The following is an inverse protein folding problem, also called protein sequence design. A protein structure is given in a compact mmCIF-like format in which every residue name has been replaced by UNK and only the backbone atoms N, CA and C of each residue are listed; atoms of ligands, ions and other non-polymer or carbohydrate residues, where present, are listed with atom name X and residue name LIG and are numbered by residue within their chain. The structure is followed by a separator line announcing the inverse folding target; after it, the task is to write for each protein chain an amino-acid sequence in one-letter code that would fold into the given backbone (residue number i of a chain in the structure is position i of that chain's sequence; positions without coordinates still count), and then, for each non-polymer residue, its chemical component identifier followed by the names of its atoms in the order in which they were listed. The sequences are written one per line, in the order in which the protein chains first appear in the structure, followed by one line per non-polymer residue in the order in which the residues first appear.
data_IF_343190499642
#
_entry.id   IF_343190499642
#
_cell.length_a   1.000
_cell.length_b   1.000
_cell.length_c   1.000
_cell.angle_alpha   90.00
_cell.angle_beta   90.00
_cell.angle_gamma   90.00
#
_symmetry.space_group_name_H-M   'P 1'
#
loop_
_entity.id
_entity.type
_entity.pdbx_description
1 polymer ?
#
# COMPACT_ATOMS: atom_id res chain seq x y z
N UNK A 1 -15.81 -4.79 -4.55
CA UNK A 1 -14.67 -3.90 -4.80
C UNK A 1 -14.02 -4.78 -4.06
N UNK A 2 -12.60 -5.36 -5.25
CA UNK A 2 -11.63 -5.76 -4.36
C UNK A 2 -10.53 -5.83 -3.84
N UNK A 3 -10.56 -4.60 -3.56
CA UNK A 3 -9.16 -4.10 -2.75
C UNK A 3 -9.52 -3.11 -1.64
N UNK A 4 -9.43 -3.43 -0.33
CA UNK A 4 -9.64 -2.27 1.01
C UNK A 4 -8.00 -1.90 1.47
N UNK A 5 -8.10 -1.13 2.63
CA UNK A 5 -7.37 -1.19 3.42
C UNK A 5 -8.37 -0.83 4.92
N UNK A 6 -7.77 -1.45 6.14
CA UNK A 6 -8.96 -1.25 7.09
C UNK A 6 -10.33 -1.33 7.17
N UNK A 7 -10.96 -2.19 6.00
CA UNK A 7 -12.19 -2.09 5.98
C UNK A 7 -12.72 -1.02 4.79
N UNK A 8 -11.76 -0.07 4.16
CA UNK A 8 -12.15 1.15 3.38
C UNK A 8 -11.89 0.86 2.14
N UNK A 9 -12.94 0.70 1.00
CA UNK A 9 -12.54 0.69 -0.45
C UNK A 9 -11.29 1.04 -0.87
N UNK A 10 -10.99 0.79 -1.67
CA UNK A 10 -9.45 1.84 -2.42
C UNK A 10 -9.18 1.53 -4.01
N UNK A 11 -8.73 2.40 -4.57
CA UNK A 11 -7.77 1.62 -6.19
C UNK A 11 -7.16 0.74 -5.73
N UNK A 12 -6.70 -0.10 -6.62
CA UNK A 12 -5.78 -1.26 -6.81
C UNK A 12 -4.46 -0.50 -6.54
N UNK A 13 -4.19 0.93 -7.27
CA UNK A 13 -2.76 1.48 -7.14
C UNK A 13 -2.70 1.97 -5.46
N UNK A 14 -3.57 2.71 -4.86
CA UNK A 14 -3.43 2.99 -3.94
C UNK A 14 -3.44 1.89 -2.68
N UNK A 15 -4.43 0.75 -2.93
CA UNK A 15 -3.86 -0.28 -2.20
C UNK A 15 -2.12 -1.02 -2.13
N UNK A 16 -1.66 -0.84 -3.36
CA UNK A 16 -0.40 -1.28 -3.57
C UNK A 16 0.30 0.03 -3.05
N UNK A 17 0.28 1.23 -2.93
CA UNK A 17 1.12 2.45 -1.89
C UNK A 17 1.25 2.21 -0.60
N UNK A 18 0.03 2.04 0.14
CA UNK A 18 -0.58 2.28 1.37
C UNK A 18 -0.14 0.52 2.16
N UNK A 19 -0.36 -0.38 1.25
CA UNK A 19 0.60 -1.64 1.89
C UNK A 19 2.17 -1.87 1.44
N UNK A 20 2.74 -1.04 0.41
CA UNK A 20 3.72 -0.77 0.44
C UNK A 20 4.73 0.48 1.91
N UNK A 21 3.78 1.03 2.24
CA UNK A 21 3.95 2.10 3.55
C UNK A 21 4.42 1.27 5.27
N UNK A 22 2.70 0.39 4.75
CA UNK A 22 2.78 -0.32 6.30
C UNK A 22 3.95 -1.41 6.54
N UNK A 23 4.40 -2.23 5.10
CA UNK A 23 5.43 -2.75 4.80
C UNK A 23 6.45 -1.95 5.73
N UNK A 24 7.08 -1.07 4.74
CA UNK A 24 8.52 -0.31 5.24
C UNK A 24 7.98 0.17 6.80
N UNK A 25 6.74 -0.03 7.61
CA UNK A 25 6.83 -0.16 9.17
C UNK A 25 6.33 1.27 9.30
N UNK A 26 5.71 2.02 8.39
CA UNK A 26 4.55 3.12 8.81
C UNK A 26 3.32 2.96 9.13
N UNK A 27 3.04 3.02 10.26
CA UNK A 27 1.85 2.89 11.26
C UNK A 27 0.55 3.89 10.67
N UNK A 28 -0.25 3.69 10.45
CA UNK A 28 -1.54 4.83 9.77
C UNK A 28 -2.80 3.80 10.01
N UNK A 29 -3.81 4.80 10.58
CA UNK A 29 -5.24 4.26 9.88
C UNK A 29 -6.03 5.01 9.07
N UNK A 30 -6.71 4.02 8.30
CA UNK A 30 -7.46 4.54 7.18
C UNK A 30 -8.62 4.94 6.94
N UNK A 31 -9.14 5.74 7.48
CA UNK A 31 -10.14 6.00 8.05
C UNK A 31 -11.65 6.28 6.76
N UNK A 32 -11.48 6.80 5.83
CA UNK A 32 -11.73 6.25 4.30
C UNK A 32 -11.13 6.28 3.34
N UNK A 33 -11.40 6.29 2.59
CA UNK A 33 -10.70 5.69 1.07
C UNK A 33 -11.78 6.09 -0.18
N UNK A 34 -12.30 4.97 -0.64
CA UNK A 34 -13.33 5.28 -2.24
C UNK A 34 -14.34 5.30 -1.44
N UNK A 35 -15.67 6.32 -1.97
CA UNK A 35 -16.89 6.51 -1.32
C UNK A 35 -17.78 5.95 -2.70
N UNK A 36 -18.78 5.92 -2.33
CA UNK A 36 -19.88 5.45 -3.59
C UNK A 36 -20.94 7.03 -3.37
N UNK A 37 -21.45 7.36 -4.38
CA UNK A 37 -22.22 8.76 -4.91
C UNK A 37 -23.48 8.39 -3.35
N UNK A 38 -23.65 7.45 -2.89
CA UNK A 38 -24.75 7.50 -1.89
C UNK A 38 -24.69 7.48 -1.04
N UNK A 39 -23.27 7.16 -0.51
CA UNK A 39 -22.65 7.66 1.28
C UNK A 39 -21.92 8.99 0.87
N UNK A 40 -21.95 9.61 -0.51
CA UNK A 40 -20.79 11.00 -0.63
C UNK A 40 -23.01 11.84 -0.23
N UNK A 41 -23.86 11.41 -0.45
CA UNK A 41 -25.12 11.99 -0.10
C UNK A 41 -25.26 11.98 1.36
N UNK A 42 -25.19 10.94 1.91
CA UNK A 42 -25.05 10.90 3.57
C UNK A 42 -24.51 12.22 4.02
N UNK A 43 -22.94 12.30 4.14
CA UNK A 43 -21.95 12.62 4.41
C UNK A 43 -22.47 14.80 3.68
N UNK A 44 -22.57 14.84 3.02
CA UNK A 44 -23.51 15.86 2.47
C UNK A 44 -24.36 16.44 2.84
N UNK A 45 -25.82 15.56 3.70
CA UNK A 45 -26.66 15.82 4.28
C UNK A 45 -26.10 16.23 6.03
N UNK A 46 -25.21 15.56 6.33
CA UNK A 46 -25.06 15.50 8.23
C UNK A 46 -23.73 16.48 7.71
N UNK A 47 -23.08 17.65 6.60
CA UNK A 47 -22.49 18.79 6.68
C UNK A 47 -23.42 19.68 6.54
N UNK A 48 -24.91 19.60 5.98
CA UNK A 48 -25.84 20.84 6.18
C UNK A 48 -26.56 20.80 7.35
N UNK A 49 -26.69 19.95 8.39
CA UNK A 49 -26.75 19.67 9.81
C UNK A 49 -26.13 20.11 10.67
N UNK A 50 -24.81 20.63 10.45
CA UNK A 50 -23.74 21.34 11.11
C UNK A 50 -22.93 19.93 11.17
N UNK A 51 -22.66 18.95 10.77
CA UNK A 51 -21.28 18.04 11.17
C UNK A 51 -19.79 18.35 10.19
N UNK A 52 -19.08 17.86 9.40
CA UNK A 52 -17.86 18.10 9.34
C UNK A 52 -18.27 18.87 7.57
N UNK A 53 -17.01 19.52 6.83
CA UNK A 53 -16.94 19.77 5.96
C UNK A 53 -17.40 18.50 4.94
N UNK A 54 -18.04 18.37 3.75
CA UNK A 54 -18.53 17.61 3.11
C UNK A 54 -18.60 18.32 1.51
N UNK A 55 -18.08 17.72 0.51
CA UNK A 55 -18.23 17.90 -0.65
C UNK A 55 -19.36 17.45 -1.38
N UNK A 56 -19.58 18.80 -1.79
CA UNK A 56 -21.52 18.28 -2.43
C UNK A 56 -21.51 17.05 -3.85
N UNK A 57 -22.57 16.06 -3.74
CA UNK A 57 -22.01 14.79 -4.49
C UNK A 57 -22.20 15.04 -5.65
N UNK A 58 -21.58 14.55 -6.34
CA UNK A 58 -20.66 14.26 -7.64
C UNK A 58 -19.77 13.13 -7.90
N UNK A 59 -20.14 13.07 -9.46
CA UNK A 59 -19.12 12.28 -9.95
C UNK A 59 -17.65 12.59 -9.84
N UNK A 60 -17.28 13.70 -9.25
CA UNK A 60 -15.73 14.54 -9.64
C UNK A 60 -15.74 14.51 -8.25
N UNK A 61 -16.45 14.45 -6.84
CA UNK A 61 -16.03 14.29 -5.50
C UNK A 61 -14.92 13.75 -4.78
N UNK A 62 -13.78 13.95 -4.11
CA UNK A 62 -12.45 13.96 -4.03
C UNK A 62 -12.48 12.11 -3.70
N UNK A 63 -13.43 11.91 -3.08
CA UNK A 63 -13.77 10.13 -2.97
C UNK A 63 -14.41 9.42 -3.79
N UNK A 64 -14.66 10.24 -4.71
CA UNK A 64 -15.56 9.01 -5.43
C UNK A 64 -14.26 9.02 -6.74
N UNK A 65 -14.52 10.31 -7.53
CA UNK A 65 -13.43 10.36 -8.53
C UNK A 65 -13.78 9.17 -9.58
N UNK A 66 -15.37 9.10 -10.05
CA UNK A 66 -15.80 7.80 -11.08
C UNK A 66 -14.63 7.40 -12.34
N UNK A 67 -14.87 6.18 -12.27
CA UNK A 67 -13.46 5.86 -13.03
C UNK A 67 -11.82 6.01 -12.93
N UNK A 68 -11.84 7.09 -12.20
CA UNK A 68 -9.96 6.95 -11.52
C UNK A 68 -9.70 6.49 -10.61
N UNK A 69 -8.20 6.47 -10.65
CA UNK A 69 -7.54 5.44 -9.57
C UNK A 69 -7.03 6.52 -8.50
N UNK A 70 -7.17 7.99 -8.30
CA UNK A 70 -6.64 8.87 -7.56
C UNK A 70 -7.98 9.66 -7.02
N UNK A 71 -8.80 9.02 -6.43
CA UNK A 71 -9.66 9.11 -5.01
C UNK A 71 -8.71 10.05 -3.87
N UNK A 72 -9.01 10.81 -3.32
CA UNK A 72 -8.13 10.96 -1.90
C UNK A 72 -8.69 10.13 -0.63
N UNK A 73 -7.64 10.07 0.08
CA UNK A 73 -7.74 9.38 1.40
C UNK A 73 -7.76 10.19 2.74
N UNK A 74 -8.67 9.45 3.40
CA UNK A 74 -8.70 10.08 4.43
C UNK A 74 -7.81 9.08 6.12
N UNK A 75 -6.91 9.70 6.35
CA UNK A 75 -5.44 8.95 7.00
C UNK A 75 -5.83 9.63 8.31
N UNK A 76 -5.95 8.98 9.36
CA UNK A 76 -6.06 9.62 10.33
C UNK A 76 -4.94 10.49 10.60
N UNK A 77 -5.02 11.77 11.48
CA UNK A 77 -3.73 12.17 12.18
C UNK A 77 -3.80 12.16 13.57
N UNK A 78 -2.98 11.22 13.99
CA UNK A 78 -2.26 11.41 15.24
C UNK A 78 -1.68 12.42 16.07
N UNK A 79 -1.64 13.30 15.37
CA UNK A 79 -0.74 14.56 15.87
C UNK A 79 1.11 14.60 15.59
N UNK A 80 1.28 13.60 15.73
CA UNK A 80 2.91 12.93 15.58
C UNK A 80 3.22 12.71 14.51
N UNK A 81 4.59 13.12 13.64
CA UNK A 81 4.83 13.39 12.73
C UNK A 81 5.34 11.88 12.23
N UNK A 82 6.11 10.89 13.24
CA UNK A 82 5.77 9.53 13.00
C UNK A 82 4.85 8.20 12.58
N UNK A 83 3.64 8.63 13.12
CA UNK A 83 2.87 8.11 12.65
C UNK A 83 1.85 8.56 11.84
N UNK A 84 0.74 8.48 11.33
CA UNK A 84 -0.44 8.96 10.27
C UNK A 84 -0.31 9.13 9.57
N UNK A 85 -1.22 10.16 9.06
CA UNK A 85 -1.26 10.91 7.37
C UNK A 85 0.13 11.74 7.31
N UNK A 86 0.79 12.12 8.09
CA UNK A 86 2.20 12.92 7.98
C UNK A 86 3.30 11.85 7.88
N UNK A 87 3.51 10.42 8.31
CA UNK A 87 4.45 10.05 8.13
C UNK A 87 4.29 9.11 6.77
N UNK A 88 2.31 9.12 6.55
CA UNK A 88 2.30 8.39 5.36
C UNK A 88 2.97 9.67 3.84
N UNK A 89 2.76 11.03 4.10
CA UNK A 89 3.37 11.70 3.29
C UNK A 89 4.92 12.09 3.43
N UNK A 90 5.56 11.60 4.60
CA UNK A 90 7.10 11.86 4.39
C UNK A 90 7.02 10.27 3.86
N UNK A 91 6.88 9.18 3.70
CA UNK A 91 7.42 8.27 2.96
C UNK A 91 7.21 8.39 1.63
N UNK A 92 5.75 8.82 1.17
CA UNK A 92 5.82 8.90 -0.06
C UNK A 92 6.84 10.29 -0.90
N UNK A 93 7.09 10.88 0.16
CA UNK A 93 8.11 12.57 -0.76
C UNK A 93 9.68 11.67 -0.67
N UNK A 94 10.18 10.92 0.09
CA UNK A 94 11.21 10.10 0.48
C UNK A 94 11.36 8.96 -0.64
N UNK A 95 10.13 8.94 -1.45
CA UNK A 95 10.43 8.21 -2.52
C UNK A 95 9.86 8.95 -3.99
N UNK A 96 9.52 10.30 -3.84
CA UNK A 96 9.93 11.01 -4.84
C UNK A 96 8.34 11.24 -5.26
N UNK A 97 7.35 11.26 -4.61
CA UNK A 97 6.13 11.56 -4.87
C UNK A 97 5.57 12.19 -3.99
N UNK A 98 4.48 13.27 -4.28
CA UNK A 98 4.02 14.46 -3.63
C UNK A 98 2.82 13.86 -2.83
N UNK A 99 2.56 13.95 -1.59
CA UNK A 99 0.71 13.81 -1.83
C UNK A 99 0.71 14.89 -0.74
N UNK A 100 -0.37 15.41 -0.80
CA UNK A 100 -0.48 16.93 -0.40
C UNK A 100 -1.61 17.38 0.67
N UNK A 101 -1.88 17.55 1.52
CA UNK A 101 -3.49 18.45 1.79
C UNK A 101 -3.75 19.06 1.45
N UNK A 102 -5.28 18.81 0.66
CA UNK A 102 -5.44 19.57 -0.07
C UNK A 102 -7.01 20.59 0.36
N UNK A 103 -7.39 20.16 1.55
CA UNK A 103 -8.37 20.85 2.42
C UNK A 103 -8.35 21.89 3.73
N UNK A 104 -8.01 22.96 3.61
CA UNK A 104 -7.62 23.40 5.09
C UNK A 104 -8.62 23.32 6.18
N UNK A 105 -7.98 22.88 7.26
CA UNK A 105 -8.61 22.30 8.27
C UNK A 105 -9.21 20.58 8.54
N UNK A 106 -9.12 20.22 7.48
CA UNK A 106 -9.00 18.74 7.72
C UNK A 106 -7.27 17.99 7.14
N UNK A 107 -6.94 18.43 8.49
CA UNK A 107 -5.22 17.64 7.92
C UNK A 107 -4.81 16.19 8.03
N UNK A 108 -6.20 15.39 8.09
CA UNK A 108 -5.99 14.35 7.86
C UNK A 108 -6.63 13.88 6.16
N UNK A 109 -7.03 14.43 5.68
CA UNK A 109 -7.27 14.45 4.37
C UNK A 109 -6.14 14.72 3.21
N UNK A 110 -6.00 13.52 2.32
CA UNK A 110 -4.53 13.41 1.36
C UNK A 110 -5.20 13.23 -0.09
N UNK A 111 -4.43 13.77 -0.87
CA UNK A 111 -4.37 13.36 -2.58
C UNK A 111 -2.92 13.33 -3.09
N UNK A 112 -2.99 12.54 -4.36
CA UNK A 112 -1.36 12.22 -4.79
C UNK A 112 -1.47 13.80 -5.76
N UNK A 113 -0.34 14.49 -5.76
CA UNK A 113 -0.21 15.64 -6.91
C UNK A 113 0.21 15.18 -7.98
N UNK A 114 -0.19 15.69 -8.93
CA UNK A 114 -0.25 14.66 -10.34
C UNK A 114 -1.69 14.00 -10.58
N UNK A 115 -2.11 13.31 -9.70
CA UNK A 115 -3.25 13.18 -9.99
C UNK A 115 -3.34 11.46 -11.03
N UNK A 116 -3.47 10.75 -11.25
CA UNK A 116 -4.21 9.28 -11.68
C UNK A 116 -2.63 9.18 -12.05
N UNK A 117 -2.07 9.84 -13.14
CA UNK A 117 -0.76 9.74 -13.95
C UNK A 117 0.34 9.26 -12.76
N UNK A 118 0.48 10.35 -11.73
CA UNK A 118 1.44 10.39 -10.54
C UNK A 118 1.35 9.12 -9.68
N UNK A 119 -0.05 8.32 -9.54
CA UNK A 119 -0.78 7.26 -8.63
C UNK A 119 -0.06 6.12 -9.91
N UNK A 120 -0.63 6.37 -10.69
CA UNK A 120 -0.01 5.17 -11.23
C UNK A 120 1.32 4.49 -11.46
N UNK A 121 2.02 5.94 -11.97
CA UNK A 121 3.55 5.73 -12.42
C UNK A 121 4.03 5.26 -10.70
N UNK A 122 3.36 5.86 -9.74
CA UNK A 122 4.25 5.40 -8.41
C UNK A 122 4.50 3.86 -8.26
N UNK A 123 2.73 3.66 -8.06
CA UNK A 123 2.90 2.19 -7.53
C UNK A 123 2.98 1.33 -8.31
N UNK A 124 3.50 1.70 -9.96
CA UNK A 124 4.26 0.59 -10.79
C UNK A 124 5.96 0.98 -10.62
N UNK A 125 6.40 1.48 -9.49
CA UNK A 125 7.59 1.71 -8.98
C UNK A 125 7.72 0.50 -8.38
N UNK A 126 7.08 1.40 -7.03
CA UNK A 126 6.60 0.13 -5.73
C UNK A 126 5.98 -0.94 -5.86
N UNK A 127 5.94 -1.83 -7.26
CA UNK A 127 5.60 -3.05 -7.45
C UNK A 127 6.42 -4.29 -7.24
N UNK A 128 7.65 -3.61 -8.07
CA UNK A 128 8.03 -4.83 -9.07
C UNK A 128 8.83 -5.54 -8.05
N UNK A 129 9.18 -5.39 -6.51
CA UNK A 129 10.23 -5.76 -5.89
C UNK A 129 9.57 -5.71 -4.60
N UNK A 130 9.09 -5.29 -3.55
CA UNK A 130 9.00 -4.74 -2.00
C UNK A 130 7.49 -5.24 -1.66
N UNK A 131 6.18 -5.09 -2.56
CA UNK A 131 5.19 -4.80 -2.28
C UNK A 131 4.63 -6.07 -1.30
N UNK A 132 4.64 -7.39 -1.62
CA UNK A 132 3.80 -8.38 -1.21
C UNK A 132 4.77 -8.99 -0.07
N UNK A 133 6.30 -8.69 0.20
CA UNK A 133 6.88 -9.27 1.09
C UNK A 133 6.71 -9.00 2.44
N UNK A 134 5.97 -9.70 3.49
CA UNK A 134 5.61 -9.67 4.82
C UNK A 134 7.36 -9.03 5.49
N UNK A 135 7.35 -8.24 6.59
CA UNK A 135 8.54 -8.07 7.08
C UNK A 135 9.15 -9.03 7.36
N UNK A 136 9.05 -10.69 7.75
CA UNK A 136 9.51 -12.21 8.11
C UNK A 136 10.75 -12.28 6.47
N UNK A 137 9.64 -12.02 5.42
CA UNK A 137 9.93 -12.51 3.91
C UNK A 137 11.10 -11.80 3.68
N UNK A 138 11.33 -10.33 4.05
CA UNK A 138 12.07 -9.53 3.79
C UNK A 138 13.14 -9.71 4.49
N UNK A 139 13.47 -9.97 5.87
CA UNK A 139 14.43 -10.16 6.43
C UNK A 139 15.16 -11.60 5.62
N UNK A 140 14.43 -12.65 5.60
CA UNK A 140 14.93 -13.63 4.88
C UNK A 140 15.70 -13.54 3.88
N UNK A 141 14.95 -12.76 2.75
CA UNK A 141 15.68 -12.13 1.44
C UNK A 141 16.89 -11.30 1.59
N UNK A 142 16.85 -10.38 2.36
CA UNK A 142 17.98 -9.86 3.16
C UNK A 142 19.25 -10.26 3.37
N UNK A 143 18.83 -11.67 4.18
CA UNK A 143 19.30 -12.37 4.87
C UNK A 143 20.81 -13.43 3.19
N UNK A 144 19.69 -13.75 2.40
CA UNK A 144 20.12 -14.21 1.53
C UNK A 144 21.11 -13.57 0.62
N UNK A 145 20.76 -12.28 0.28
CA UNK A 145 21.64 -11.32 -0.61
C UNK A 145 22.82 -10.85 -0.08
N UNK A 146 23.07 -10.58 1.94
CA UNK A 146 23.77 -10.74 2.47
C UNK A 146 25.03 -11.42 2.43
N UNK A 147 24.21 -12.82 2.69
CA UNK A 147 25.08 -13.96 2.40
C UNK A 147 26.11 -14.41 0.92
N UNK A 148 25.02 -13.92 -0.40
CA UNK A 148 25.69 -14.31 -1.25
C UNK A 148 26.65 -13.40 -1.99
N UNK A 149 26.86 -11.93 -1.14
CA UNK A 149 27.99 -10.91 -1.60
C UNK A 149 29.23 -11.57 -0.68
N UNK A 150 29.23 -12.56 0.43
CA UNK A 150 30.22 -12.84 0.72
C UNK A 150 31.29 -13.78 0.30
N UNK A 151 32.32 -13.97 0.42
CA UNK A 151 33.25 -15.58 0.04
C UNK A 151 32.44 -16.69 1.13
N UNK A 152 32.36 -17.60 0.09
CA UNK A 152 31.62 -18.99 0.24
C UNK A 152 32.41 -19.71 0.84
N UNK A 153 31.25 -20.04 2.01
CA UNK A 153 32.36 -20.78 3.29
C UNK A 153 30.96 -22.04 3.38
N UNK A 154 31.61 -23.12 3.94
CA UNK A 154 30.14 -24.01 4.53
C UNK A 154 29.34 -23.53 5.52
N UNK A 155 29.38 -22.70 6.37
CA UNK A 155 28.60 -22.02 7.26
C UNK A 155 27.50 -21.40 6.31
N UNK A 156 28.28 -20.59 5.42
CA UNK A 156 27.02 -19.47 4.55
C UNK A 156 26.50 -20.79 3.35
N UNK A 157 26.53 -21.72 2.92
CA UNK A 157 25.92 -22.36 1.96
C UNK A 157 24.92 -23.26 3.21
N UNK A 158 25.09 -23.34 4.31
CA UNK A 158 23.85 -24.01 4.82
C UNK A 158 23.17 -22.99 5.53
N UNK A 159 22.88 -21.88 5.57
CA UNK A 159 22.40 -20.76 5.90
C UNK A 159 21.83 -20.33 4.77
N UNK A 160 22.52 -20.13 3.96
CA UNK A 160 21.67 -19.98 2.50
C UNK A 160 20.58 -21.51 2.11
N UNK A 161 20.80 -22.54 2.35
CA UNK A 161 20.05 -23.44 2.24
C UNK A 161 18.83 -23.55 3.10
N UNK A 162 18.63 -23.45 4.35
CA UNK A 162 18.22 -22.92 5.62
C UNK A 162 16.86 -21.99 5.41
N UNK A 163 17.88 -20.50 4.97
CA UNK A 163 16.64 -19.47 4.19
C UNK A 163 16.46 -20.35 3.23
N UNK A 164 16.63 -20.74 1.88
CA UNK A 164 15.83 -21.06 1.22
C UNK A 164 14.48 -22.21 0.95
N UNK A 165 14.78 -22.56 2.21
CA UNK A 165 13.68 -23.61 2.77
C UNK A 165 12.42 -22.65 3.19
N UNK A 166 12.57 -21.64 3.92
CA UNK A 166 12.22 -20.21 4.36
C UNK A 166 10.94 -20.08 3.48
N UNK A 167 12.08 -19.64 2.41
CA UNK A 167 11.46 -19.40 0.73
C UNK A 167 10.70 -20.49 0.30
N UNK A 168 11.05 -21.38 0.07
CA UNK A 168 9.81 -22.37 -0.62
C UNK A 168 8.15 -22.60 0.65
N UNK A 169 8.72 -22.55 1.51
CA UNK A 169 7.35 -22.20 2.83
C UNK A 169 6.50 -20.80 2.57
N UNK A 170 7.32 -19.81 2.06
CA UNK A 170 6.30 -18.47 1.83
C UNK A 170 5.59 -18.66 0.24
N UNK A 171 6.32 -19.69 -0.80
CA UNK A 171 5.77 -19.79 -1.79
C UNK A 171 4.17 -20.69 -1.62
N UNK A 172 4.29 -21.37 -0.84
CA UNK A 172 3.27 -22.27 -0.78
C UNK A 172 2.22 -21.64 -0.20
N UNK A 173 2.16 -20.90 1.07
CA UNK A 173 1.10 -19.79 1.33
C UNK A 173 0.53 -19.05 -0.11
N UNK A 174 1.09 -18.57 -0.70
CA UNK A 174 0.83 -17.63 -1.47
C UNK A 174 -0.64 -18.12 -2.42
N UNK A 175 -1.16 -19.13 -2.11
CA UNK A 175 -2.76 -19.55 -2.48
C UNK A 175 -3.76 -18.62 -1.54
N UNK A 176 -3.00 -19.44 0.35
CA UNK A 176 -3.69 -18.98 1.35
C UNK A 176 -3.78 -17.43 1.45
N UNK A 177 -2.62 -16.18 0.74
CA UNK A 177 -2.94 -15.17 1.01
C UNK A 177 -3.59 -14.54 -0.01
N UNK A 178 -3.39 -15.43 -1.37
CA UNK A 178 -4.36 -14.81 -2.16
C UNK A 178 -5.75 -14.19 -2.24
N UNK A 179 -6.37 -15.58 -1.27
CA UNK A 179 -7.75 -15.85 -1.29
C UNK A 179 -8.55 -14.62 0.30
N UNK A 180 -7.07 -14.53 0.95
CA UNK A 180 -7.85 -13.56 2.30
C UNK A 180 -7.47 -12.02 1.57
N UNK A 181 -6.62 -11.55 0.40
CA UNK A 181 -6.31 -10.07 0.06
C UNK A 181 -6.55 -10.00 -0.91
N UNK A 182 -7.31 -10.81 -1.61
CA UNK A 182 -8.18 -10.51 -2.74
C UNK A 182 -7.33 -10.31 -4.18
N UNK A 183 -6.38 -11.31 -4.16
CA UNK A 183 -5.04 -11.34 -5.26
C UNK A 183 -5.71 -12.22 -6.78
N UNK A 184 -5.41 -11.94 -7.41
CA UNK A 184 -5.71 -12.30 -9.17
C UNK A 184 -4.67 -13.01 -9.48
N UNK A 185 -4.66 -13.57 -10.73
CA UNK A 185 -4.20 -14.68 -11.05
C UNK A 185 -2.42 -14.33 -11.18
N UNK A 186 -2.44 -13.03 -11.77
CA UNK A 186 -1.45 -12.20 -12.65
C UNK A 186 -0.52 -12.13 -10.99
N UNK A 187 -1.08 -11.28 -9.96
CA UNK A 187 -0.55 -11.13 -8.75
C UNK A 187 0.33 -12.28 -8.30
N UNK A 188 -0.48 -13.45 -8.27
CA UNK A 188 0.57 -14.47 -7.61
C UNK A 188 1.45 -15.07 -8.66
N UNK A 189 1.05 -15.05 -9.56
CA UNK A 189 2.20 -15.24 -10.79
C UNK A 189 3.43 -14.33 -10.90
N UNK A 190 3.28 -12.98 -10.57
CA UNK A 190 4.67 -11.61 -10.41
C UNK A 190 5.33 -12.34 -8.66
N UNK A 191 4.38 -12.94 -7.80
CA UNK A 191 4.97 -13.31 -6.89
C UNK A 191 5.73 -14.62 -6.50
N UNK A 192 5.32 -15.23 -7.37
CA UNK A 192 5.59 -16.53 -7.72
C UNK A 192 7.26 -16.45 -8.52
N UNK A 193 6.97 -15.68 -9.41
CA UNK A 193 8.51 -14.90 -9.69
C UNK A 193 9.18 -14.57 -9.40
N UNK A 194 9.40 -13.78 -8.44
CA UNK A 194 9.43 -12.57 -7.44
C UNK A 194 10.46 -13.55 -6.32
N UNK A 195 9.63 -14.41 -5.58
CA UNK A 195 10.63 -15.79 -5.24
C UNK A 195 11.13 -16.56 -5.23
N UNK A 196 10.83 -17.11 -6.59
CA UNK A 196 11.61 -17.69 -7.64
C UNK A 196 13.18 -17.70 -7.80
N UNK A 197 13.28 -16.35 -8.09
CA UNK A 197 14.66 -15.27 -8.60
C UNK A 197 15.42 -15.43 -7.46
N UNK A 198 14.86 -15.19 -6.36
CA UNK A 198 15.49 -15.05 -4.80
C UNK A 198 15.87 -17.02 -4.75
N UNK A 199 14.84 -17.76 -4.73
CA UNK A 199 15.38 -18.75 -4.50
C UNK A 199 16.39 -19.47 -5.30
N UNK A 200 16.83 -19.30 -6.89
CA UNK A 200 17.47 -19.71 -7.69
C UNK A 200 18.65 -18.98 -8.05
N UNK A 201 18.74 -17.70 -7.85
CA UNK A 201 19.83 -17.04 -8.09
C UNK A 201 20.54 -17.53 -6.36
#
# INVERSE_FOLDING_TARGET
MAYSIDGNPVSREWYIVLSACRNDGIRFHLNEGRRAIKQQWKFWRLYRSGGNLAAYPSPTAPHIRVGRIDHALDVESTGRKSDGVDAVISWAARRGVRLVKTVQGEAWHIEIAGGGKALRRFSRRITPAKIAFSRPERRTINLIRGLRSKKSTVARRAAIRAAKGTIQGYRAGIRSTAKRGGWNKNDRKRRYKALGEIYNG
#
